data_IF_475729311140
#
_entry.id   IF_475729311140
#
_cell.length_a   1.000
_cell.length_b   1.000
_cell.length_c   1.000
_cell.angle_alpha   90.00
_cell.angle_beta   90.00
_cell.angle_gamma   90.00
#
_symmetry.space_group_name_H-M   'P 1'
#
loop_
_entity.id
_entity.type
_entity.pdbx_description
1 polymer ?
#
# COMPACT_ATOMS: atom_id res chain seq x y z
N UNK A 1 -1.18 32.29 10.12
CA UNK A 1 -0.11 31.57 9.17
C UNK A 1 -0.58 30.38 9.83
N UNK A 2 -0.74 29.17 9.06
CA UNK A 2 -0.56 27.80 9.50
C UNK A 2 0.48 27.20 10.37
N UNK A 3 0.55 26.56 10.95
CA UNK A 3 1.60 26.29 11.38
C UNK A 3 2.19 24.95 10.59
N UNK A 4 3.44 24.91 9.59
CA UNK A 4 3.50 23.86 8.77
C UNK A 4 3.67 22.60 8.80
N UNK A 5 4.36 22.43 10.30
CA UNK A 5 4.35 20.95 11.33
C UNK A 5 3.08 20.71 11.61
N UNK A 6 1.83 21.59 11.96
CA UNK A 6 0.57 20.88 12.08
C UNK A 6 -0.17 20.16 10.75
N UNK A 7 0.45 21.35 9.62
CA UNK A 7 -0.19 20.68 8.90
C UNK A 7 0.23 19.38 7.80
N UNK A 8 1.73 19.29 8.35
CA UNK A 8 2.42 18.02 7.69
C UNK A 8 1.97 16.85 8.36
N UNK A 9 1.02 16.72 10.06
CA UNK A 9 0.89 15.62 10.76
C UNK A 9 -0.54 15.67 10.47
N UNK A 10 -1.21 16.53 10.02
CA UNK A 10 -3.30 15.95 9.80
C UNK A 10 -2.98 15.75 8.46
N UNK A 11 -2.32 15.88 7.08
CA UNK A 11 -2.14 15.12 6.39
C UNK A 11 -1.87 13.55 6.07
N UNK A 12 -0.88 13.25 6.74
CA UNK A 12 -0.34 11.80 7.62
C UNK A 12 -1.65 11.14 8.24
N UNK A 13 -1.89 12.14 8.84
CA UNK A 13 -3.23 11.02 9.73
C UNK A 13 -4.64 11.40 8.83
N UNK A 14 -4.75 12.10 7.95
CA UNK A 14 -5.72 11.41 7.02
C UNK A 14 -5.45 10.61 5.93
N UNK A 15 -4.32 10.63 5.46
CA UNK A 15 -3.73 9.21 4.78
C UNK A 15 -3.70 7.72 5.08
N UNK A 16 -3.12 7.57 6.67
CA UNK A 16 -3.75 6.69 7.07
C UNK A 16 -4.80 6.11 7.33
N UNK A 17 -5.39 6.82 7.73
CA UNK A 17 -6.84 7.17 8.03
C UNK A 17 -7.55 6.26 6.63
N UNK A 18 -7.63 6.75 5.61
CA UNK A 18 -8.14 6.45 3.81
C UNK A 18 -7.32 4.94 3.67
N UNK A 19 -6.36 4.84 4.48
CA UNK A 19 -5.60 3.41 4.22
C UNK A 19 -6.30 2.41 5.16
N UNK A 20 -6.99 2.85 6.29
CA UNK A 20 -8.05 2.07 7.26
C UNK A 20 -8.99 1.51 6.79
N UNK A 21 -9.59 2.78 5.69
CA UNK A 21 -10.53 2.54 5.24
C UNK A 21 -10.52 1.80 4.08
N UNK A 22 -9.89 1.47 3.32
CA UNK A 22 -9.50 0.97 2.24
C UNK A 22 -9.29 -0.75 2.03
N UNK A 23 -8.76 -1.05 3.63
CA UNK A 23 -7.91 -2.13 4.58
C UNK A 23 -9.84 -2.77 4.56
N UNK A 24 -10.68 -1.57 5.38
CA UNK A 24 -11.51 -2.66 5.85
C UNK A 24 -12.78 -2.88 4.68
N UNK A 25 -12.24 -2.52 3.11
CA UNK A 25 -13.40 -2.47 2.10
C UNK A 25 -12.92 -3.54 1.28
N UNK A 26 -12.12 -4.09 1.39
CA UNK A 26 -11.67 -5.91 0.61
C UNK A 26 -12.68 -7.19 1.04
N UNK A 27 -12.86 -7.13 -0.12
CA UNK A 27 -13.85 -8.63 -0.29
C UNK A 27 -13.09 -9.59 -0.17
N UNK A 28 -13.43 -11.24 -0.45
CA UNK A 28 -12.82 -12.37 0.05
C UNK A 28 -11.91 -12.24 -1.38
N UNK A 29 -10.51 -12.74 -1.16
CA UNK A 29 -9.62 -12.78 -2.10
C UNK A 29 -8.46 -12.02 -1.88
N UNK A 30 -7.43 -12.24 -2.71
CA UNK A 30 -5.86 -11.51 -2.34
C UNK A 30 -6.09 -10.27 -3.24
N UNK A 31 -7.07 -9.74 -4.06
CA UNK A 31 -7.35 -8.85 -4.48
C UNK A 31 -8.80 -7.49 -4.15
N UNK A 32 -8.68 -6.54 -3.80
CA UNK A 32 -9.27 -5.61 -3.60
C UNK A 32 -10.92 -6.18 -3.87
N UNK A 33 -11.12 -6.32 -5.28
CA UNK A 33 -12.00 -7.06 -5.56
C UNK A 33 -12.51 -8.38 -5.96
N UNK A 34 -12.14 -9.41 -4.93
CA UNK A 34 -12.19 -10.47 -4.96
C UNK A 34 -10.40 -11.72 -5.39
N UNK A 35 -11.38 -12.25 -5.83
CA UNK A 35 -10.10 -13.61 -6.69
C UNK A 35 -9.63 -12.74 -8.46
N UNK A 36 -9.46 -11.86 -8.54
CA UNK A 36 -9.48 -11.72 -10.06
C UNK A 36 -8.15 -10.34 -10.23
N UNK A 37 -7.31 -10.13 -10.27
CA UNK A 37 -6.71 -8.38 -10.54
C UNK A 37 -7.46 -7.76 -11.18
N UNK A 38 -8.09 -6.65 -11.05
CA UNK A 38 -8.19 -5.15 -11.50
C UNK A 38 -7.52 -4.59 -12.14
N UNK A 39 -7.89 -3.14 -12.21
CA UNK A 39 -6.89 -1.82 -11.68
C UNK A 39 -6.72 -1.41 -10.97
N UNK A 40 -7.66 -1.82 -10.44
CA UNK A 40 -7.91 -0.89 -8.63
C UNK A 40 -6.73 -1.65 -8.33
N UNK A 41 -6.56 -2.87 -8.02
CA UNK A 41 -4.98 -3.28 -7.09
C UNK A 41 -4.02 -2.30 -8.01
N UNK A 42 -3.51 -2.26 -9.12
CA UNK A 42 -2.46 -1.51 -9.73
C UNK A 42 -2.63 -0.38 -8.77
N UNK A 43 -3.80 0.61 -8.73
CA UNK A 43 -3.67 1.89 -8.46
C UNK A 43 -3.56 1.88 -6.68
N UNK A 44 -4.14 0.23 -5.76
CA UNK A 44 -3.34 0.48 -4.50
C UNK A 44 -2.01 0.01 -4.36
N UNK A 45 -1.59 -0.24 -5.34
CA UNK A 45 0.06 -0.53 -5.27
C UNK A 45 0.81 0.38 -5.46
N UNK A 46 0.54 1.08 -6.30
CA UNK A 46 1.52 2.18 -7.02
C UNK A 46 0.99 2.93 -5.92
N UNK A 47 0.21 3.53 -5.18
CA UNK A 47 -0.40 4.42 -3.74
C UNK A 47 0.37 3.99 -2.53
N UNK A 48 0.63 3.29 -2.45
CA UNK A 48 1.11 2.28 -1.11
C UNK A 48 2.88 3.13 -1.39
N UNK A 49 3.29 2.82 -2.39
CA UNK A 49 4.84 3.48 -2.65
C UNK A 49 4.76 5.04 -2.42
N UNK A 50 4.03 5.82 -1.86
CA UNK A 50 3.78 7.37 -1.73
C UNK A 50 3.36 7.27 0.31
N UNK A 51 3.27 6.44 0.76
CA UNK A 51 2.80 6.17 1.80
C UNK A 51 4.58 6.68 3.12
N UNK A 52 4.26 7.20 4.06
CA UNK A 52 5.45 7.88 4.80
C UNK A 52 6.27 6.66 5.17
N UNK A 53 5.30 5.93 5.72
CA UNK A 53 5.87 4.51 6.64
C UNK A 53 5.66 3.15 5.95
N UNK A 54 5.78 2.83 5.49
CA UNK A 54 5.60 1.23 4.49
C UNK A 54 5.46 -0.20 6.03
N UNK A 55 6.58 -0.07 7.08
CA UNK A 55 6.14 -0.96 8.49
C UNK A 55 4.77 -0.76 9.07
N UNK A 56 4.35 0.62 9.22
CA UNK A 56 3.25 0.75 9.29
C UNK A 56 2.05 0.37 9.03
N UNK A 57 2.41 0.79 7.53
CA UNK A 57 1.18 -0.14 6.55
C UNK A 57 1.01 -1.76 6.39
N UNK A 58 2.15 -2.09 6.51
CA UNK A 58 1.94 -3.81 6.41
C UNK A 58 1.35 -4.28 8.01
N UNK A 59 2.02 -3.72 8.90
CA UNK A 59 1.33 -3.63 10.53
C UNK A 59 0.06 -3.71 10.43
N UNK A 60 -0.86 -2.87 9.79
CA UNK A 60 -2.14 -2.10 10.00
C UNK A 60 -3.06 -2.51 9.16
N UNK A 61 -2.40 -2.87 8.19
CA UNK A 61 -3.38 -2.92 6.55
C UNK A 61 -2.74 -4.51 6.08
N UNK A 62 -2.97 -5.27 6.58
CA UNK A 62 -2.23 -6.82 6.44
C UNK A 62 -2.78 -7.04 4.21
N UNK A 63 -4.11 -7.05 4.54
CA UNK A 63 -4.86 -7.38 3.26
C UNK A 63 -3.65 -6.36 2.02
N UNK A 64 -3.81 -5.45 2.14
CA UNK A 64 -3.36 -4.14 1.18
C UNK A 64 -1.99 -4.73 1.12
N UNK A 65 -1.16 -5.37 1.64
CA UNK A 65 0.33 -5.65 1.70
C UNK A 65 0.21 -6.96 1.22
N UNK A 66 -0.89 -7.99 1.57
CA UNK A 66 -0.86 -8.83 0.60
C UNK A 66 -1.34 -8.34 -1.09
N UNK A 67 -1.93 -7.96 -1.16
CA UNK A 67 -2.85 -7.60 -2.52
C UNK A 67 -1.70 -6.61 -3.13
N UNK A 68 -0.82 -6.25 -2.41
CA UNK A 68 0.64 -5.32 -3.38
C UNK A 68 1.25 -6.56 -3.62
N UNK A 69 1.79 -7.32 -2.87
CA UNK A 69 2.42 -8.37 -2.96
C UNK A 69 1.87 -9.51 -4.10
N UNK A 70 0.74 -9.65 -4.60
CA UNK A 70 0.15 -10.65 -5.25
C UNK A 70 0.39 -9.35 -6.62
N UNK A 71 -0.13 -8.55 -6.36
CA UNK A 71 -0.07 -7.75 -7.94
C UNK A 71 1.39 -7.52 -8.50
N UNK A 72 2.70 -7.47 -7.49
CA UNK A 72 4.17 -7.71 -7.91
C UNK A 72 4.39 -8.83 -8.28
N UNK A 73 4.01 -9.99 -8.40
CA UNK A 73 4.09 -11.03 -9.26
C UNK A 73 4.19 -10.89 -10.21
N UNK A 74 2.97 -10.11 -10.80
CA UNK A 74 2.92 -10.10 -12.61
C UNK A 74 4.60 -9.38 -13.00
N UNK A 75 5.30 -9.73 -14.18
CA UNK A 75 5.95 -9.23 -14.60
C UNK A 75 6.17 -7.78 -15.16
N UNK A 76 4.84 -7.32 -16.03
CA UNK A 76 4.47 -6.17 -15.97
C UNK A 76 4.91 -5.00 -15.19
N UNK A 77 4.63 -5.36 -13.92
CA UNK A 77 4.45 -4.82 -12.62
C UNK A 77 5.57 -4.64 -11.80
N UNK A 78 6.09 -6.25 -11.80
CA UNK A 78 7.63 -6.18 -10.90
C UNK A 78 8.89 -5.35 -11.75
N UNK A 79 8.86 -5.37 -13.01
CA UNK A 79 9.89 -4.19 -13.75
C UNK A 79 9.57 -2.70 -13.75
N UNK A 80 8.52 -2.30 -13.27
CA UNK A 80 8.19 -1.00 -13.17
C UNK A 80 8.56 -0.75 -11.63
N UNK A 81 8.53 -1.52 -10.91
CA UNK A 81 8.39 -1.66 -9.53
C UNK A 81 10.32 -1.49 -9.55
N UNK A 82 10.72 -2.04 -10.11
CA UNK A 82 12.26 -2.24 -9.84
C UNK A 82 13.18 -0.95 -10.26
N UNK A 83 12.32 -0.48 -11.57
CA UNK A 83 12.79 0.88 -12.11
C UNK A 83 12.17 2.19 -11.34
N UNK A 84 11.35 2.27 -10.62
CA UNK A 84 10.64 3.60 -10.33
C UNK A 84 10.91 2.94 -8.57
N UNK A 85 11.24 2.25 -7.66
CA UNK A 85 11.19 2.02 -6.59
C UNK A 85 12.29 0.94 -6.28
N UNK A 86 12.41 0.12 -6.35
CA UNK A 86 13.74 -0.60 -6.66
C UNK A 86 13.39 -1.98 -5.69
N UNK A 87 14.60 -2.72 -5.35
CA UNK A 87 13.67 -4.38 -5.48
C UNK A 87 12.94 -4.50 -3.94
N UNK A 88 11.54 -5.14 -4.44
CA UNK A 88 10.47 -5.33 -2.89
C UNK A 88 9.94 -4.18 -2.35
N UNK A 89 9.39 -4.40 -1.53
CA UNK A 89 8.81 -3.21 -0.76
C UNK A 89 9.48 -2.16 0.05
N UNK A 90 11.04 -2.52 0.51
CA UNK A 90 12.12 -1.69 1.19
C UNK A 90 11.01 -1.94 2.58
N UNK A 91 10.51 -2.89 3.15
CA UNK A 91 10.17 -3.24 4.45
C UNK A 91 11.38 -3.40 5.15
N UNK A 92 11.52 -2.46 6.48
CA UNK A 92 12.40 -2.96 7.67
C UNK A 92 12.30 -4.37 8.14
N UNK A 93 10.97 -4.84 8.50
CA UNK A 93 10.76 -5.96 9.26
C UNK A 93 9.39 -6.42 8.02
N UNK A 94 9.77 -7.61 7.74
CA UNK A 94 8.68 -8.73 7.45
C UNK A 94 7.49 -8.98 8.34
N UNK A 95 6.09 -8.33 8.08
CA UNK A 95 4.92 -9.05 8.95
C UNK A 95 5.13 -10.29 9.79
N UNK A 96 4.76 -10.76 10.88
CA UNK A 96 4.75 -11.88 11.46
C UNK A 96 3.27 -12.96 10.36
N UNK A 97 3.33 -13.80 9.62
CA UNK A 97 2.49 -14.51 9.56
C UNK A 97 1.86 -15.37 10.27
#
# INVERSE_FOLDING_TARGET
TGDPAGVAAAARDFIDRNYLILEAAFDRGPFMLGDVLSVTDIFVWMLTQWHHDLDWLAKRCPRITECILAAMERPAISLVHIDQFGPGLGLKALPPF
#
